data_IF_854123842356
#
_entry.id   IF_854123842356
#
_cell.length_a   1.000
_cell.length_b   1.000
_cell.length_c   1.000
_cell.angle_alpha   90.00
_cell.angle_beta   90.00
_cell.angle_gamma   90.00
#
_symmetry.space_group_name_H-M   'P 1'
#
loop_
_entity.id
_entity.type
_entity.pdbx_description
1 polymer ?
#
# COMPACT_ATOMS: atom_id res chain seq x y z
N UNK A 1 3.12 12.99 14.50
CA UNK A 1 4.40 12.18 14.28
C UNK A 1 4.49 10.97 15.10
N UNK A 2 5.05 10.95 16.01
CA UNK A 2 5.02 9.44 17.09
C UNK A 2 3.84 8.63 16.98
N UNK A 3 2.31 9.36 16.84
CA UNK A 3 1.53 8.78 17.04
C UNK A 3 1.27 8.17 15.87
N UNK A 4 1.43 8.69 14.84
CA UNK A 4 0.84 7.88 12.96
C UNK A 4 1.88 6.64 12.96
N UNK A 5 3.84 6.88 13.65
CA UNK A 5 4.22 6.11 13.19
C UNK A 5 3.93 4.83 14.23
N UNK A 6 3.66 4.63 15.34
CA UNK A 6 3.06 4.01 16.09
C UNK A 6 1.78 2.96 15.79
N UNK A 7 0.83 4.03 14.58
CA UNK A 7 -0.11 3.15 14.06
C UNK A 7 0.33 2.31 13.01
N UNK A 8 1.70 3.07 12.22
CA UNK A 8 2.20 2.11 10.86
C UNK A 8 2.65 0.67 11.56
N UNK A 9 2.75 0.40 12.47
CA UNK A 9 3.67 -1.13 13.76
C UNK A 9 2.31 -1.81 13.84
N UNK A 10 1.23 -0.94 14.04
CA UNK A 10 -0.26 -1.75 14.57
C UNK A 10 -0.98 -1.99 13.26
N UNK A 11 -0.68 -1.59 12.35
CA UNK A 11 -1.13 -2.02 11.02
C UNK A 11 -0.47 -3.14 10.29
N UNK A 12 0.38 -3.01 10.05
CA UNK A 12 1.10 -3.74 10.28
C UNK A 12 1.48 -5.47 10.55
N UNK A 13 1.32 -5.15 12.21
CA UNK A 13 0.93 -5.93 13.16
C UNK A 13 -0.93 -7.08 12.87
N UNK A 14 -1.60 -5.96 12.44
CA UNK A 14 -2.90 -6.45 12.46
C UNK A 14 -2.66 -7.07 11.50
N UNK A 15 -2.84 -6.96 10.44
CA UNK A 15 -2.55 -7.58 8.97
C UNK A 15 -1.62 -8.83 8.69
N UNK A 16 -0.37 -9.12 9.19
CA UNK A 16 0.45 -9.80 9.00
C UNK A 16 -0.36 -11.01 10.05
N UNK A 17 -1.15 -10.36 10.68
CA UNK A 17 -2.15 -11.83 11.38
C UNK A 17 -2.82 -12.43 10.71
N UNK A 18 -3.47 -11.90 10.09
CA UNK A 18 -4.77 -11.73 8.91
C UNK A 18 -4.30 -12.44 7.62
N UNK A 19 -3.93 -11.80 7.35
CA UNK A 19 -2.65 -12.47 6.14
C UNK A 19 -2.21 -13.86 6.40
N UNK A 20 -1.43 -13.86 7.30
CA UNK A 20 -0.88 -15.40 7.87
C UNK A 20 -1.77 -16.38 7.88
N UNK A 21 -3.07 -16.02 8.29
CA UNK A 21 -4.27 -16.71 8.98
C UNK A 21 -4.67 -17.31 7.66
N UNK A 22 -4.83 -16.52 6.64
CA UNK A 22 -5.48 -17.32 5.14
C UNK A 22 -4.39 -18.00 4.19
N UNK A 23 -4.35 -18.85 4.45
CA UNK A 23 -3.27 -19.92 3.54
C UNK A 23 -4.03 -20.29 2.62
N UNK A 24 -5.20 -20.04 2.27
CA UNK A 24 -5.91 -20.04 0.51
C UNK A 24 -5.07 -19.82 -0.38
N UNK A 25 -4.42 -20.20 -1.29
CA UNK A 25 -4.04 -19.72 -2.70
C UNK A 25 -5.04 -19.48 -3.55
N UNK A 26 -6.28 -20.43 -3.47
CA UNK A 26 -7.61 -19.83 -4.01
C UNK A 26 -8.18 -19.48 -4.35
N UNK A 27 -8.21 -18.65 -3.94
CA UNK A 27 -8.60 -16.82 -4.11
C UNK A 27 -7.94 -16.55 -5.97
N UNK A 28 -7.00 -16.79 -6.07
CA UNK A 28 -6.42 -16.35 -7.71
C UNK A 28 -7.30 -17.01 -8.47
N UNK A 29 -7.49 -18.42 -8.27
CA UNK A 29 -8.11 -19.39 -9.35
C UNK A 29 -9.89 -18.77 -9.30
N UNK A 30 -10.34 -18.30 -7.83
CA UNK A 30 -11.54 -17.97 -8.17
C UNK A 30 -12.07 -17.04 -9.13
N UNK A 31 -11.27 -15.71 -8.52
CA UNK A 31 -10.98 -14.14 -9.07
C UNK A 31 -10.68 -14.61 -10.75
N UNK A 32 -10.23 -15.35 -10.94
CA UNK A 32 -9.84 -15.28 -12.41
C UNK A 32 -10.88 -16.40 -13.43
N UNK A 33 -11.75 -16.96 -13.04
CA UNK A 33 -12.89 -17.73 -13.34
C UNK A 33 -14.16 -16.63 -13.25
N UNK A 34 -14.09 -15.71 -12.24
CA UNK A 34 -15.54 -15.31 -11.96
C UNK A 34 -15.56 -13.93 -12.90
N UNK A 35 -14.21 -13.74 -12.84
CA UNK A 35 -13.98 -12.18 -13.94
C UNK A 35 -13.14 -12.82 -15.01
N UNK A 36 -13.02 -13.98 -15.73
CA UNK A 36 -12.26 -14.35 -16.81
C UNK A 36 -12.68 -13.76 -17.79
N UNK A 37 -13.63 -13.08 -18.28
CA UNK A 37 -14.03 -11.50 -19.11
C UNK A 37 -13.21 -10.98 -19.66
N UNK A 38 -13.54 -10.55 -18.66
CA UNK A 38 -12.91 -8.81 -17.81
C UNK A 38 -11.19 -9.37 -18.15
N UNK A 39 -10.89 -10.29 -17.28
CA UNK A 39 -9.36 -10.83 -17.50
C UNK A 39 -8.49 -11.25 -18.32
N UNK A 40 -9.66 -11.85 -19.63
CA UNK A 40 -9.34 -11.61 -21.17
C UNK A 40 -9.39 -10.34 -21.87
N UNK A 41 -10.06 -9.61 -21.47
CA UNK A 41 -10.33 -7.99 -22.34
C UNK A 41 -8.94 -7.32 -21.85
N UNK A 42 -8.90 -7.24 -20.40
CA UNK A 42 -7.87 -5.83 -20.00
C UNK A 42 -6.55 -6.85 -19.26
N UNK A 43 -6.61 -7.75 -19.31
CA UNK A 43 -5.14 -8.32 -18.61
C UNK A 43 -4.90 -9.48 -19.08
N UNK A 44 -4.49 -10.43 -20.40
CA UNK A 44 -4.53 -11.22 -21.10
C UNK A 44 -3.01 -12.01 -20.55
N UNK A 45 -3.31 -13.03 -20.21
CA UNK A 45 -1.98 -13.39 -19.75
C UNK A 45 -1.26 -12.95 -18.56
N UNK A 46 -1.86 -12.06 -17.84
CA UNK A 46 -1.26 -11.61 -16.86
C UNK A 46 -1.45 -12.63 -15.18
N UNK A 47 -0.92 -12.52 -14.32
CA UNK A 47 -0.92 -13.38 -12.94
C UNK A 47 -0.96 -11.99 -12.29
N UNK A 48 -2.07 -11.63 -11.70
CA UNK A 48 -2.82 -10.62 -10.47
C UNK A 48 -1.77 -10.98 -9.48
N UNK A 49 -1.84 -12.20 -8.97
CA UNK A 49 -1.01 -12.49 -7.54
C UNK A 49 0.77 -11.75 -7.42
N UNK A 50 1.46 -12.03 -8.96
CA UNK A 50 2.53 -11.61 -9.30
C UNK A 50 2.76 -10.06 -8.81
N UNK A 51 1.64 -9.67 -9.89
CA UNK A 51 1.61 -7.90 -9.87
C UNK A 51 1.40 -7.51 -8.20
N UNK A 52 0.59 -8.19 -7.76
CA UNK A 52 -0.10 -7.67 -6.39
C UNK A 52 1.54 -8.01 -5.44
N UNK A 53 2.51 -8.88 -5.23
CA UNK A 53 3.79 -9.24 -4.78
C UNK A 53 4.00 -8.25 -5.17
N UNK A 54 4.62 -7.72 -6.25
CA UNK A 54 5.58 -6.57 -6.69
C UNK A 54 4.94 -5.57 -6.35
N UNK A 55 3.82 -4.80 -5.95
CA UNK A 55 3.69 -3.84 -5.08
C UNK A 55 3.82 -3.69 -4.02
N UNK A 56 3.33 -5.11 -3.29
CA UNK A 56 3.75 -5.00 -1.75
C UNK A 56 5.01 -4.82 -1.13
N UNK A 57 5.98 -5.90 -2.35
CA UNK A 57 7.81 -5.47 -1.72
C UNK A 57 7.84 -4.19 -2.06
N UNK A 58 7.27 -3.51 -3.27
CA UNK A 58 7.62 -1.90 -2.86
C UNK A 58 7.25 -1.43 -1.93
N UNK A 59 5.59 -1.33 -1.17
CA UNK A 59 5.41 -0.61 -0.40
C UNK A 59 5.62 -0.44 0.88
N UNK A 60 5.82 -2.02 1.51
CA UNK A 60 5.71 -2.47 2.81
C UNK A 60 7.34 -2.31 3.60
N UNK A 61 8.71 -2.58 2.93
CA UNK A 61 9.88 -1.85 3.55
C UNK A 61 9.59 -0.22 3.65
N UNK A 62 8.99 0.16 2.23
CA UNK A 62 9.57 1.66 2.89
C UNK A 62 8.56 2.26 3.96
N UNK A 63 7.61 1.11 4.28
CA UNK A 63 6.64 2.20 5.23
C UNK A 63 6.79 1.47 6.82
N UNK A 64 7.37 0.44 6.78
CA UNK A 64 8.47 0.48 8.29
C UNK A 64 8.43 1.39 9.25
N UNK A 65 8.51 1.07 10.36
CA UNK A 65 8.18 2.57 11.59
C UNK A 65 9.68 3.01 11.66
N UNK A 66 10.77 1.94 11.30
CA UNK A 66 12.02 2.80 11.63
C UNK A 66 12.60 2.57 10.56
N UNK A 67 12.47 2.39 9.16
CA UNK A 67 12.93 2.54 7.61
C UNK A 67 11.87 4.32 7.87
N UNK A 68 10.76 4.09 7.45
CA UNK A 68 10.15 5.83 7.22
C UNK A 68 10.73 6.62 7.92
N UNK A 69 11.04 6.81 9.18
CA UNK A 69 11.57 8.03 10.18
C UNK A 69 12.95 8.29 9.89
N UNK A 70 13.23 6.95 9.09
CA UNK A 70 14.70 7.72 8.80
C UNK A 70 15.08 8.02 7.59
N UNK A 71 14.16 7.53 6.43
CA UNK A 71 14.36 7.81 4.66
C UNK A 71 13.41 9.28 4.77
N UNK A 72 12.75 9.48 5.33
CA UNK A 72 11.51 10.63 5.49
C UNK A 72 12.88 12.51 5.80
N UNK A 73 13.71 11.98 6.44
CA UNK A 73 14.95 13.00 6.51
C UNK A 73 15.68 13.79 5.33
N UNK A 74 15.98 12.62 4.31
CA UNK A 74 16.69 12.95 3.09
C UNK A 74 15.18 13.44 2.21
N UNK A 75 15.41 14.40 1.10
CA UNK A 75 14.45 15.39 0.59
C UNK A 75 13.96 14.48 -0.59
N UNK A 76 15.30 13.52 -1.09
CA UNK A 76 15.64 12.52 -2.40
C UNK A 76 13.87 11.60 -2.07
N UNK A 77 14.46 10.79 -0.78
CA UNK A 77 13.92 9.94 -0.26
C UNK A 77 12.33 10.29 -0.20
N UNK A 78 12.00 11.61 0.53
CA UNK A 78 10.86 11.59 0.38
C UNK A 78 9.63 11.97 -0.93
N UNK A 79 10.29 12.91 -2.01
CA UNK A 79 9.76 12.83 -3.33
C UNK A 79 9.81 11.31 -3.89
N UNK A 80 10.49 10.51 -3.69
CA UNK A 80 10.17 9.42 -4.48
C UNK A 80 9.61 8.38 -4.05
N UNK A 81 9.37 8.30 -2.21
CA UNK A 81 8.49 8.17 -1.67
C UNK A 81 7.00 8.05 -1.72
N UNK A 82 6.97 9.58 -2.17
CA UNK A 82 5.30 10.55 -2.16
C UNK A 82 4.41 9.71 -4.03
N UNK A 83 5.77 9.73 -3.93
CA UNK A 83 5.15 9.20 -5.74
C UNK A 83 4.77 7.68 -5.79
N UNK A 84 5.55 7.22 -5.42
CA UNK A 84 5.39 5.87 -5.12
C UNK A 84 3.64 5.16 -3.80
N UNK A 85 4.03 5.86 -3.17
CA UNK A 85 2.95 5.49 -1.68
C UNK A 85 1.31 6.71 -2.58
N UNK A 86 1.60 7.75 -3.27
CA UNK A 86 0.27 8.19 -3.87
C UNK A 86 -0.55 7.41 -4.56
N UNK A 87 -0.47 6.16 -5.44
CA UNK A 87 -1.01 5.45 -6.06
C UNK A 87 -1.21 4.15 -5.60
N UNK A 88 -2.46 3.97 -5.74
CA UNK A 88 -3.04 2.42 -5.33
C UNK A 88 -2.68 1.14 -6.11
N UNK A 89 -2.95 0.55 -5.83
CA UNK A 89 -2.59 -1.49 -6.33
C UNK A 89 -3.45 -0.81 -8.24
N UNK A 90 -4.50 -0.68 -8.16
CA UNK A 90 -4.69 -0.28 -9.69
C UNK A 90 -4.68 0.92 -9.98
N UNK A 91 -4.14 1.85 -9.27
CA UNK A 91 -3.31 2.93 -10.49
C UNK A 91 -1.40 2.76 -10.62
N UNK A 92 -1.03 1.22 -9.88
CA UNK A 92 0.25 0.64 -10.77
C UNK A 92 -0.42 0.02 -11.59
N UNK A 93 -1.06 -0.98 -11.49
CA UNK A 93 -1.46 -1.87 -12.72
C UNK A 93 -3.01 -1.31 -13.10
N UNK A 94 -2.89 -0.92 -14.08
CA UNK A 94 -4.51 -0.18 -14.55
C UNK A 94 -5.05 -1.05 -15.41
N UNK A 95 -4.62 -2.14 -15.51
CA UNK A 95 -5.46 -3.73 -16.31
C UNK A 95 -6.10 -4.07 -15.69
N UNK A 96 -6.25 -4.16 -13.97
CA UNK A 96 -7.22 -4.58 -12.86
C UNK A 96 -8.09 -3.48 -12.34
N UNK A 97 -7.95 -2.33 -13.17
CA UNK A 97 -8.94 -1.11 -12.67
C UNK A 97 -10.60 -1.60 -12.74
N UNK A 98 -10.68 -2.38 -13.31
CA UNK A 98 -12.49 -3.25 -13.61
C UNK A 98 -13.00 -4.02 -12.28
N UNK A 99 -11.94 -4.46 -11.47
CA UNK A 99 -11.94 -4.82 -10.19
C UNK A 99 -12.46 -3.88 -8.86
N UNK A 100 -11.90 -2.68 -9.62
CA UNK A 100 -12.75 -1.69 -8.26
C UNK A 100 -14.51 -1.43 -8.25
N UNK A 101 -14.94 -2.08 -9.20
CA UNK A 101 -16.45 -1.58 -9.19
C UNK A 101 -17.07 -2.81 -8.32
N UNK A 102 -16.41 -3.60 -7.83
CA UNK A 102 -17.22 -4.55 -7.09
C UNK A 102 -16.50 -5.35 -6.25
N UNK A 103 -17.24 -5.30 -4.84
CA UNK A 103 -16.94 -5.94 -3.66
C UNK A 103 -15.72 -7.45 -3.65
N UNK A 104 -14.93 -7.28 -2.95
CA UNK A 104 -14.11 -8.06 -3.03
C UNK A 104 -14.21 -9.02 -1.95
N UNK A 105 -15.15 -8.80 -0.58
CA UNK A 105 -14.83 -9.20 0.49
C UNK A 105 -15.21 -10.81 0.74
N UNK A 106 -15.59 -11.38 -0.74
CA UNK A 106 -15.41 -12.80 -1.19
C UNK A 106 -14.24 -13.58 -1.62
N UNK A 107 -13.38 -12.50 -1.17
CA UNK A 107 -12.19 -13.16 -1.66
C UNK A 107 -11.61 -12.61 -0.71
N UNK A 108 -11.43 -12.85 1.04
CA UNK A 108 -10.30 -11.91 1.88
C UNK A 108 -9.02 -11.88 2.07
N UNK A 109 -8.23 -12.55 0.96
CA UNK A 109 -7.35 -12.77 0.76
C UNK A 109 -6.69 -11.80 0.01
N UNK A 110 -7.45 -11.50 -0.92
CA UNK A 110 -7.10 -10.09 -1.80
C UNK A 110 -7.43 -8.91 -1.55
N UNK A 111 -8.31 -8.88 -0.62
CA UNK A 111 -8.86 -7.49 -0.11
C UNK A 111 -8.42 -7.02 1.65
N UNK A 112 -8.06 -8.34 2.05
CA UNK A 112 -7.36 -7.65 3.21
C UNK A 112 -5.93 -7.55 2.51
N UNK A 113 -5.00 -7.74 1.75
CA UNK A 113 -3.66 -7.19 1.66
C UNK A 113 -4.19 -5.80 0.66
N UNK A 114 -4.95 -5.82 -0.14
CA UNK A 114 -5.40 -4.80 -0.79
C UNK A 114 -5.45 -3.54 0.24
N UNK A 115 -6.71 -3.78 1.24
CA UNK A 115 -7.21 -2.42 2.73
C UNK A 115 -5.84 -2.44 3.27
N UNK A 116 -4.88 -3.66 3.38
CA UNK A 116 -3.76 -3.50 4.18
C UNK A 116 -2.56 -2.40 3.87
N UNK A 117 -2.26 -2.35 2.04
CA UNK A 117 -1.55 -1.73 1.41
C UNK A 117 -2.20 0.13 1.42
N UNK A 118 -3.47 -0.38 1.33
CA UNK A 118 -4.22 1.14 1.27
C UNK A 118 -4.31 2.19 2.75
N UNK A 119 -4.56 1.44 3.71
CA UNK A 119 -3.90 2.23 5.01
C UNK A 119 -2.54 2.41 5.63
N UNK A 120 -1.85 1.18 4.89
CA UNK A 120 -0.41 1.46 5.14
C UNK A 120 0.16 2.71 4.29
N UNK A 121 -0.24 2.49 3.30
CA UNK A 121 0.21 3.90 2.12
C UNK A 121 -0.70 4.96 2.54
N UNK A 122 -1.24 5.11 2.90
CA UNK A 122 -2.23 6.28 3.22
C UNK A 122 -1.27 7.03 5.45
N UNK A 123 -1.46 6.33 5.70
CA UNK A 123 -0.38 6.44 7.03
C UNK A 123 0.96 6.84 6.67
N UNK A 124 1.29 6.37 5.59
CA UNK A 124 3.31 6.73 5.51
C UNK A 124 3.04 8.05 5.05
N UNK A 125 1.79 8.16 3.98
CA UNK A 125 1.64 9.75 3.79
C UNK A 125 2.00 10.74 4.64
N UNK A 126 1.10 10.69 5.02
CA UNK A 126 0.26 11.31 6.94
C UNK A 126 1.86 11.39 7.49
N UNK A 127 2.45 10.99 7.68
CA UNK A 127 3.81 10.71 8.00
C UNK A 127 4.93 11.57 7.72
N UNK A 128 5.13 11.65 6.22
CA UNK A 128 5.78 12.36 5.54
C UNK A 128 5.19 13.98 5.34
N UNK A 129 4.10 14.04 5.33
CA UNK A 129 3.29 15.41 5.47
C UNK A 129 3.72 16.09 6.82
N UNK A 130 3.35 15.52 7.85
CA UNK A 130 3.61 16.00 9.03
C UNK A 130 4.82 16.49 9.04
N UNK A 131 6.23 15.76 8.82
CA UNK A 131 7.16 16.33 8.72
C UNK A 131 7.68 17.29 7.77
N UNK A 132 7.29 17.45 6.68
CA UNK A 132 7.50 18.08 5.81
C UNK A 132 6.95 19.47 6.62
N UNK A 133 5.55 19.83 7.14
CA UNK A 133 5.08 20.70 7.97
C UNK A 133 6.17 21.24 8.96
N UNK A 134 6.66 20.38 9.78
CA UNK A 134 7.16 20.29 10.97
C UNK A 134 8.63 20.98 10.54
N UNK A 135 9.40 20.65 9.33
CA UNK A 135 10.24 21.41 8.29
C UNK A 135 10.20 23.34 8.21
N UNK A 136 9.05 22.97 7.39
CA UNK A 136 8.22 24.05 7.19
C UNK A 136 8.15 25.29 8.78
N UNK A 137 7.52 25.07 9.31
CA UNK A 137 7.42 25.46 11.06
C UNK A 137 9.04 26.20 11.27
N UNK A 138 9.75 24.96 11.31
CA UNK A 138 11.19 25.42 11.42
C UNK A 138 12.08 26.46 10.53
N UNK A 139 11.96 26.82 9.57
CA UNK A 139 12.22 27.44 8.58
C UNK A 139 11.27 28.80 8.69
N UNK A 140 10.16 28.65 9.19
CA UNK A 140 9.32 30.10 9.14
C UNK A 140 10.11 31.12 10.29
N UNK A 141 10.32 30.26 11.36
CA UNK A 141 10.47 30.60 12.69
C UNK A 141 12.28 30.12 13.44
N UNK A 142 12.61 30.59 12.50
CA UNK A 142 14.66 30.42 12.80
C UNK A 142 15.24 30.63 13.98
N UNK A 143 14.61 31.38 15.05
CA UNK A 143 14.64 32.18 16.49
C UNK A 143 14.84 31.24 17.61
N UNK A 144 14.29 29.89 17.30
CA UNK A 144 14.29 28.92 18.68
C UNK A 144 15.38 27.86 18.93
#
# INVERSE_FOLDING_TARGET
MKELLVKLEQIDKYYQNIINADVSSRWTTEILEEFEDEFKRYARNEVINADLSTYTAYIEPTCEYKTIEKKIQDAENRYHMKKWLSKSFFEWFPKYQFLEKYDLSDYPKLNNQLNYMNELRTVALQVIDTYEQSLAEKYRNPKN
#
